data_IF_174222460587
#
_entry.id   IF_174222460587
#
_cell.length_a   1.000
_cell.length_b   1.000
_cell.length_c   1.000
_cell.angle_alpha   90.00
_cell.angle_beta   90.00
_cell.angle_gamma   90.00
#
_symmetry.space_group_name_H-M   'P 1'
#
loop_
_entity.id
_entity.type
_entity.pdbx_description
1 polymer ?
#
# COMPACT_ATOMS: atom_id res chain seq x y z
N UNK A 1 -5.02 -27.64 8.46
CA UNK A 1 -3.70 -26.59 8.74
C UNK A 1 -3.71 -25.90 7.30
N UNK A 2 -2.95 -25.09 7.53
CA UNK A 2 -2.32 -24.01 6.27
C UNK A 2 -0.97 -24.03 5.73
N UNK A 3 -0.85 -24.58 4.98
CA UNK A 3 0.26 -25.31 4.59
C UNK A 3 1.07 -23.88 3.28
N UNK A 4 2.17 -23.03 4.13
CA UNK A 4 2.79 -22.90 3.81
C UNK A 4 3.51 -22.90 2.57
N UNK A 5 2.95 -22.42 0.79
CA UNK A 5 3.40 -22.90 0.03
C UNK A 5 4.58 -22.05 -0.25
N UNK A 6 5.86 -22.80 -0.25
CA UNK A 6 7.29 -22.15 -0.60
C UNK A 6 7.18 -22.08 -1.81
N UNK A 7 7.55 -20.81 -2.45
CA UNK A 7 7.81 -20.67 -3.94
C UNK A 7 8.74 -20.82 -4.39
N UNK A 8 8.98 -21.96 -5.06
CA UNK A 8 10.42 -21.85 -5.85
C UNK A 8 11.22 -21.02 -6.56
N UNK A 9 12.75 -20.63 -6.51
CA UNK A 9 12.75 -19.28 -7.32
C UNK A 9 12.38 -19.30 -8.77
N UNK A 10 12.72 -20.56 -9.69
CA UNK A 10 12.24 -20.40 -11.04
C UNK A 10 10.51 -20.42 -10.68
N UNK A 11 9.72 -20.56 -9.95
CA UNK A 11 8.03 -19.97 -10.25
C UNK A 11 8.33 -18.80 -9.47
N UNK A 12 8.77 -18.08 -8.87
CA UNK A 12 8.64 -16.31 -8.90
C UNK A 12 9.29 -15.94 -10.23
N UNK A 13 10.39 -16.13 -10.73
CA UNK A 13 10.55 -15.79 -12.36
C UNK A 13 9.65 -16.09 -13.20
N UNK A 14 9.08 -16.90 -12.92
CA UNK A 14 8.03 -17.37 -14.22
C UNK A 14 6.97 -16.79 -13.68
N UNK A 15 6.36 -16.76 -12.64
CA UNK A 15 5.46 -15.78 -12.61
C UNK A 15 6.11 -13.94 -12.74
N UNK A 16 6.50 -13.68 -12.15
CA UNK A 16 7.58 -12.11 -12.84
C UNK A 16 7.43 -11.97 -14.30
N UNK A 17 7.51 -12.49 -15.19
CA UNK A 17 8.07 -12.91 -16.50
C UNK A 17 6.48 -13.22 -17.23
N UNK A 18 5.40 -13.65 -16.32
CA UNK A 18 4.08 -13.69 -16.60
C UNK A 18 3.26 -12.06 -16.46
N UNK A 19 4.16 -12.12 -15.12
CA UNK A 19 3.39 -10.16 -14.92
C UNK A 19 3.35 -9.34 -15.87
N UNK A 20 4.98 -9.11 -16.59
CA UNK A 20 5.27 -8.12 -17.33
C UNK A 20 4.82 -8.52 -18.84
N UNK A 21 4.07 -9.20 -19.21
CA UNK A 21 3.56 -9.12 -20.27
C UNK A 21 1.67 -8.96 -20.24
N UNK A 22 1.64 -8.71 -19.19
CA UNK A 22 0.16 -7.87 -18.59
C UNK A 22 0.01 -6.66 -19.36
N UNK A 23 -0.75 -6.51 -20.51
CA UNK A 23 -1.53 -4.81 -21.25
C UNK A 23 -1.80 -4.31 -20.24
N UNK A 24 -1.04 -3.43 -19.47
CA UNK A 24 -1.92 -2.42 -18.26
C UNK A 24 -2.62 -1.47 -19.03
N UNK A 25 -4.07 -0.83 -18.46
CA UNK A 25 -4.55 0.10 -18.87
C UNK A 25 -3.82 2.17 -18.62
N UNK A 26 -3.78 2.81 -19.38
CA UNK A 26 -2.98 3.31 -19.16
C UNK A 26 -3.47 4.49 -17.56
N UNK A 27 -2.34 4.58 -16.86
CA UNK A 27 -2.60 4.89 -15.05
C UNK A 27 -2.42 4.23 -14.27
N UNK A 28 -1.76 3.49 -13.82
CA UNK A 28 -1.22 2.91 -13.32
C UNK A 28 -0.67 1.66 -12.25
N UNK A 29 0.57 1.44 -13.02
CA UNK A 29 1.63 0.20 -12.74
C UNK A 29 1.65 -0.07 -11.15
N UNK A 30 1.17 0.81 -9.88
CA UNK A 30 1.31 0.34 -8.58
C UNK A 30 0.15 -0.42 -8.13
N UNK A 31 -1.46 0.27 -8.96
CA UNK A 31 -2.72 -0.30 -8.94
C UNK A 31 -2.28 -2.21 -9.52
N UNK A 32 -1.63 -2.43 -10.56
CA UNK A 32 -1.38 -3.51 -11.11
C UNK A 32 -0.64 -4.32 -10.20
N UNK A 33 0.82 -4.21 -9.86
CA UNK A 33 1.47 -4.48 -9.01
C UNK A 33 1.05 -5.23 -7.80
N UNK A 34 0.01 -4.60 -7.32
CA UNK A 34 -0.57 -4.61 -5.60
C UNK A 34 -1.88 -6.02 -6.05
N UNK A 35 -2.63 -5.88 -6.97
CA UNK A 35 -3.53 -7.18 -7.40
C UNK A 35 -2.30 -8.32 -7.86
N UNK A 36 -1.79 -8.15 -8.29
CA UNK A 36 -0.70 -9.60 -8.10
C UNK A 36 0.15 -10.04 -6.85
N UNK A 37 0.16 -8.14 -5.68
CA UNK A 37 1.12 -8.67 -4.60
C UNK A 37 -0.35 -9.13 -3.47
N UNK A 38 -1.25 -9.17 -3.85
CA UNK A 38 -2.45 -9.67 -3.33
C UNK A 38 -2.19 -11.12 -2.32
N UNK A 39 -1.85 -11.95 -2.84
CA UNK A 39 -1.64 -13.26 -2.40
C UNK A 39 -0.25 -13.56 -1.76
N UNK A 40 0.51 -12.55 -1.34
CA UNK A 40 1.97 -12.21 -0.72
C UNK A 40 1.60 -10.92 0.15
N UNK A 41 1.43 -10.67 1.53
CA UNK A 41 1.33 -10.17 2.33
C UNK A 41 2.56 -8.78 2.19
N UNK A 42 3.28 -9.67 2.25
CA UNK A 42 5.25 -9.03 2.45
C UNK A 42 5.55 -7.96 0.88
N UNK A 43 4.97 -8.93 -0.02
CA UNK A 43 5.21 -8.08 -0.96
C UNK A 43 4.04 -6.93 -0.76
N UNK A 44 2.85 -7.09 -0.41
CA UNK A 44 2.01 -5.71 -0.55
C UNK A 44 2.56 -4.82 0.36
N UNK A 45 2.93 -5.12 1.67
CA UNK A 45 4.03 -4.35 2.33
C UNK A 45 4.98 -3.33 1.70
N UNK A 46 5.64 -4.72 0.81
CA UNK A 46 6.94 -3.56 0.44
C UNK A 46 6.47 -2.83 -1.17
N UNK A 47 5.37 -2.83 -1.38
CA UNK A 47 5.33 -2.43 -3.00
C UNK A 47 3.79 -1.28 -2.60
N UNK A 48 3.33 -1.17 -1.42
CA UNK A 48 2.63 -0.08 -0.97
C UNK A 48 3.99 0.88 -0.06
N UNK A 49 4.34 0.40 0.29
CA UNK A 49 5.92 1.23 1.33
C UNK A 49 6.55 1.96 -0.28
N UNK A 50 7.00 1.44 -0.97
CA UNK A 50 8.11 2.54 -1.91
C UNK A 50 7.30 2.98 -3.06
N UNK A 51 5.51 3.51 -2.60
CA UNK A 51 5.29 4.96 -3.37
C UNK A 51 5.57 5.92 -3.08
N UNK A 52 6.44 6.28 -4.04
CA UNK A 52 6.94 7.88 -3.27
C UNK A 52 6.30 9.23 -3.68
N UNK A 53 5.16 9.04 -4.25
CA UNK A 53 3.87 10.40 -4.99
C UNK A 53 2.88 9.60 -5.12
N UNK A 54 1.82 10.43 -5.07
CA UNK A 54 0.53 10.61 -5.64
C UNK A 54 0.07 10.21 -7.06
N UNK A 55 0.04 8.73 -6.69
CA UNK A 55 -0.39 8.26 -8.08
C UNK A 55 -1.58 8.78 -8.97
N UNK A 56 -1.74 8.22 -10.58
CA UNK A 56 -2.89 9.08 -11.32
C UNK A 56 -4.23 8.48 -10.63
N UNK A 57 -5.08 9.11 -10.55
CA UNK A 57 -6.22 8.85 -10.23
C UNK A 57 -7.02 8.04 -11.35
N UNK A 58 -7.47 7.11 -11.93
CA UNK A 58 -8.59 6.79 -12.62
C UNK A 58 -10.19 6.97 -12.32
N UNK A 59 -10.65 8.15 -14.00
CA UNK A 59 -11.82 8.83 -13.36
C UNK A 59 -12.94 7.23 -13.05
N UNK A 60 -13.62 7.86 -12.00
CA UNK A 60 -14.83 7.14 -11.40
C UNK A 60 -15.19 6.08 -12.12
N UNK A 61 -16.41 6.78 -13.31
CA UNK A 61 -16.79 6.25 -14.60
C UNK A 61 -16.18 4.93 -15.04
N UNK A 62 -14.94 5.27 -15.33
CA UNK A 62 -14.43 3.97 -15.75
C UNK A 62 -14.14 2.89 -14.33
N UNK A 63 -14.11 2.64 -13.31
CA UNK A 63 -14.30 1.70 -12.57
C UNK A 63 -15.77 1.18 -11.64
N UNK A 64 -16.06 -0.08 -12.13
CA UNK A 64 -17.28 -0.39 -11.89
C UNK A 64 -17.39 -0.97 -10.88
N UNK A 65 -16.38 -1.62 -10.18
CA UNK A 65 -16.11 -2.37 -8.74
C UNK A 65 -15.15 -1.84 -7.64
N UNK A 66 -14.91 -1.79 -6.33
CA UNK A 66 -14.53 -2.02 -5.34
C UNK A 66 -13.07 -2.84 -5.83
N UNK A 67 -11.58 -2.23 -6.07
CA UNK A 67 -10.72 -2.80 -6.14
C UNK A 67 -10.03 -3.36 -5.03
N UNK A 68 -10.32 -3.61 -4.09
CA UNK A 68 -10.19 -4.13 -2.75
C UNK A 68 -11.52 -5.55 -2.58
N UNK A 69 -12.43 -4.99 -2.46
CA UNK A 69 -13.70 -6.12 -2.14
C UNK A 69 -14.69 -6.97 -3.25
N UNK A 70 -14.40 -6.55 -4.68
CA UNK A 70 -15.26 -6.48 -5.59
C UNK A 70 -16.23 -6.00 -5.98
N UNK A 71 -16.83 -5.21 -4.67
CA UNK A 71 -18.54 -4.87 -4.81
C UNK A 71 -18.89 -3.99 -5.55
N UNK A 72 -19.59 -4.04 -6.05
CA UNK A 72 -20.36 -2.81 -7.18
C UNK A 72 -20.36 -1.76 -6.96
N UNK A 73 -20.37 -0.97 -7.41
CA UNK A 73 -20.41 0.75 -7.41
C UNK A 73 -21.81 0.29 -7.65
N UNK A 74 -22.53 1.52 -7.03
CA UNK A 74 -24.40 1.77 -7.47
C UNK A 74 -24.16 2.78 -8.64
N UNK A 75 -25.35 2.95 -8.87
CA UNK A 75 -25.58 4.29 -9.51
C UNK A 75 -26.06 5.55 -8.97
N UNK A 76 -26.27 5.21 -7.70
CA UNK A 76 -26.67 6.52 -6.43
C UNK A 76 -26.04 5.89 -5.09
N UNK A 77 -26.28 4.70 -4.49
CA UNK A 77 -25.34 4.21 -3.46
C UNK A 77 -24.10 3.59 -4.12
N UNK A 78 -22.98 3.34 -2.87
CA UNK A 78 -21.85 2.73 -3.08
C UNK A 78 -21.26 3.38 -4.00
N UNK A 79 -20.31 4.74 -4.15
CA UNK A 79 -19.32 5.23 -4.99
C UNK A 79 -18.05 4.91 -4.97
N UNK A 80 -17.51 4.92 -6.06
CA UNK A 80 -15.73 4.76 -5.77
C UNK A 80 -15.29 6.16 -4.98
N UNK A 81 -14.40 5.78 -4.02
CA UNK A 81 -13.69 6.71 -3.51
C UNK A 81 -12.21 6.51 -3.89
N UNK A 82 -10.77 7.38 -4.02
CA UNK A 82 -9.91 7.12 -4.10
C UNK A 82 -9.01 7.11 -3.19
N UNK A 83 -8.12 6.38 -2.98
CA UNK A 83 -7.17 6.16 -1.89
C UNK A 83 -6.02 7.15 -2.18
N UNK A 84 -5.52 8.25 -1.17
CA UNK A 84 -4.61 9.20 -1.19
C UNK A 84 -3.51 8.23 -1.57
N UNK A 85 -3.36 7.36 -1.01
CA UNK A 85 -1.61 6.57 -1.06
C UNK A 85 -1.71 5.69 -2.33
N UNK A 86 -2.53 4.74 -2.26
CA UNK A 86 -2.24 3.88 -3.85
C UNK A 86 -3.14 4.52 -5.11
N UNK A 87 -4.30 5.55 -4.82
CA UNK A 87 -5.10 5.67 -6.18
C UNK A 87 -6.04 5.10 -6.27
N UNK A 88 -6.18 3.50 -5.63
CA UNK A 88 -7.32 3.02 -6.11
C UNK A 88 -8.94 3.21 -5.64
N UNK A 89 -9.55 2.99 -6.68
CA UNK A 89 -11.14 3.28 -6.25
C UNK A 89 -11.60 2.19 -5.42
N UNK A 90 -11.82 2.43 -4.44
CA UNK A 90 -12.56 1.63 -2.88
C UNK A 90 -13.75 2.13 -2.74
N UNK A 91 -14.74 1.16 -2.05
CA UNK A 91 -15.96 1.45 -1.44
C UNK A 91 -15.79 2.26 -0.14
N UNK A 92 -16.55 2.72 0.66
CA UNK A 92 -16.66 3.17 1.89
C UNK A 92 -15.85 2.47 3.12
N UNK A 93 -16.17 1.12 2.79
CA UNK A 93 -16.32 0.17 3.61
C UNK A 93 -14.70 0.08 3.89
N UNK A 94 -13.98 -0.27 2.85
CA UNK A 94 -12.77 -0.77 2.52
C UNK A 94 -11.91 0.63 2.82
N UNK A 95 -12.42 2.07 2.80
CA UNK A 95 -11.63 3.62 3.18
C UNK A 95 -12.32 4.23 4.32
N UNK A 96 -12.27 3.03 5.15
CA UNK A 96 -13.18 3.96 6.36
C UNK A 96 -12.60 4.28 7.57
N UNK A 97 -11.06 4.63 7.06
CA UNK A 97 -10.35 5.03 7.98
C UNK A 97 -9.47 6.44 7.03
N UNK A 98 -8.80 7.54 7.68
CA UNK A 98 -8.02 8.21 7.67
C UNK A 98 -6.61 8.40 7.91
N UNK A 99 -5.50 8.50 7.14
CA UNK A 99 -4.19 8.73 7.81
C UNK A 99 -3.80 9.62 8.24
N UNK A 100 -2.95 10.17 9.30
CA UNK A 100 -2.18 11.19 9.39
C UNK A 100 -1.42 12.08 8.46
N UNK A 101 -1.31 13.01 8.25
CA UNK A 101 -0.63 13.74 7.32
C UNK A 101 0.72 13.30 7.11
N UNK A 102 1.61 13.18 8.41
CA UNK A 102 3.03 12.86 8.93
C UNK A 102 3.20 11.29 8.32
N UNK A 103 2.21 10.91 8.29
CA UNK A 103 2.38 9.30 7.94
C UNK A 103 2.74 8.84 6.67
N UNK A 104 2.63 9.71 5.70
CA UNK A 104 2.92 9.68 4.48
C UNK A 104 4.89 10.07 4.17
N UNK A 105 5.13 9.17 3.16
CA UNK A 105 6.58 9.25 3.26
C UNK A 105 6.93 10.45 2.24
N UNK A 106 8.35 11.29 2.91
CA UNK A 106 8.44 12.82 1.98
C UNK A 106 9.32 12.17 0.70
N UNK A 107 8.94 13.13 0.32
CA UNK A 107 8.48 14.04 -0.65
C UNK A 107 6.71 13.69 -0.82
N UNK A 108 6.08 13.12 -0.49
CA UNK A 108 4.40 12.64 -0.81
C UNK A 108 3.72 13.60 -0.54
N UNK A 109 3.36 14.77 -1.67
CA UNK A 109 2.83 15.95 -1.47
C UNK A 109 1.54 15.99 -2.30
N UNK A 110 0.44 15.58 -1.81
CA UNK A 110 -1.04 15.62 -2.66
C UNK A 110 -1.06 16.83 -3.00
N UNK A 111 -0.64 17.31 -4.42
CA UNK A 111 -1.00 19.03 -4.38
C UNK A 111 -2.93 19.37 -4.10
N UNK A 112 -3.44 18.99 -4.17
CA UNK A 112 -4.88 19.23 -3.33
C UNK A 112 -5.00 19.07 -1.57
N UNK A 113 -4.17 18.32 -0.98
CA UNK A 113 -4.25 18.39 0.47
C UNK A 113 -3.63 19.64 1.85
N UNK A 114 -4.44 20.59 1.78
CA UNK A 114 -3.48 21.49 2.98
C UNK A 114 -2.97 20.41 4.28
N UNK A 115 -1.89 20.70 4.25
CA UNK A 115 -0.83 20.33 5.57
C UNK A 115 -1.44 19.58 6.45
N UNK A 116 -2.77 20.03 6.97
CA UNK A 116 -3.53 20.11 8.07
C UNK A 116 -4.35 18.70 8.42
N UNK A 117 -5.07 18.25 7.61
CA UNK A 117 -6.42 17.34 7.40
C UNK A 117 -5.52 15.73 7.16
N UNK A 118 -6.41 14.77 8.07
CA UNK A 118 -6.12 13.37 7.68
C UNK A 118 -6.70 13.10 6.61
N UNK A 119 -6.11 12.38 5.55
CA UNK A 119 -6.24 12.29 4.22
C UNK A 119 -6.74 10.10 4.19
N UNK A 120 -8.43 10.52 3.30
CA UNK A 120 -8.73 9.33 3.24
C UNK A 120 -7.69 7.81 2.46
N UNK A 121 -7.43 6.63 2.90
CA UNK A 121 -6.80 6.14 2.38
C UNK A 121 -7.55 4.49 2.13
N UNK A 122 -7.09 3.56 1.93
CA UNK A 122 -7.67 2.28 2.06
C UNK A 122 -7.27 1.54 3.28
N UNK A 123 -8.13 0.29 3.84
CA UNK A 123 -6.90 -0.35 5.23
C UNK A 123 -6.01 -0.98 4.62
N UNK A 124 -5.69 -1.21 3.79
CA UNK A 124 -4.25 -1.84 3.55
C UNK A 124 -2.87 -0.31 3.52
N UNK A 125 -3.77 0.70 3.28
CA UNK A 125 -2.40 2.01 3.07
C UNK A 125 -2.43 2.13 4.45
N UNK A 126 -3.79 2.00 5.44
CA UNK A 126 -3.81 2.77 6.59
C UNK A 126 -2.73 1.78 7.61
N UNK A 127 -3.06 0.59 7.33
CA UNK A 127 -1.85 -0.09 8.34
C UNK A 127 -0.41 0.07 7.90
N UNK A 128 0.23 -0.03 6.53
CA UNK A 128 1.09 0.48 6.02
C UNK A 128 1.50 1.46 6.46
N UNK A 129 1.01 2.85 6.39
CA UNK A 129 1.15 4.26 6.97
C UNK A 129 1.60 4.29 8.53
N UNK A 130 0.81 3.70 9.28
CA UNK A 130 0.70 3.52 10.89
C UNK A 130 1.92 2.31 11.02
N UNK A 131 2.12 1.42 10.61
CA UNK A 131 3.63 0.58 10.90
C UNK A 131 4.91 1.70 10.74
N UNK A 132 5.25 2.79 9.26
CA UNK A 132 6.18 3.66 8.97
C UNK A 132 6.33 4.55 10.72
N UNK A 133 5.12 5.07 10.66
CA UNK A 133 5.16 5.68 12.11
C UNK A 133 5.49 5.16 13.04
N UNK A 134 5.05 3.91 13.40
CA UNK A 134 5.35 3.09 14.74
C UNK A 134 7.27 2.88 14.65
N UNK A 135 7.59 2.18 13.70
CA UNK A 135 8.96 2.38 12.90
C UNK A 135 9.95 3.42 13.26
N UNK A 136 9.25 5.07 12.97
CA UNK A 136 10.11 6.11 12.99
C UNK A 136 9.89 6.50 14.75
N UNK A 137 8.97 6.24 15.56
CA UNK A 137 9.03 6.29 16.94
C UNK A 137 9.79 5.25 17.86
N UNK A 138 10.58 4.40 17.36
CA UNK A 138 11.06 3.90 18.29
C UNK A 138 12.83 4.48 18.20
N UNK A 139 13.37 5.52 19.01
CA UNK A 139 14.80 5.86 19.52
C UNK A 139 15.46 4.30 19.57
N UNK A 140 16.74 4.39 18.85
CA UNK A 140 17.35 3.49 18.88
C UNK A 140 18.05 3.17 20.32
N UNK A 141 17.24 2.24 21.30
CA UNK A 141 17.72 1.99 22.15
C UNK A 141 18.61 0.36 22.15
N UNK A 142 19.83 0.71 21.75
CA UNK A 142 20.54 -0.68 21.61
C UNK A 142 21.76 -0.62 20.75
N UNK A 143 22.24 0.60 21.08
CA UNK A 143 24.09 -0.35 20.33
C UNK A 143 24.88 0.77 22.01
N UNK A 144 24.35 -0.23 22.84
CA UNK A 144 25.68 -0.19 24.28
C UNK A 144 26.61 -1.53 23.69
N UNK A 145 27.88 -1.14 24.08
CA UNK A 145 28.88 -1.95 23.73
C UNK A 145 28.78 -3.29 24.35
N UNK A 146 28.89 -4.35 24.16
CA UNK A 146 29.50 -5.70 24.82
C UNK A 146 30.95 -5.52 25.39
N UNK A 147 30.48 -5.67 26.24
CA UNK A 147 32.18 -5.60 27.73
C UNK A 147 32.68 -6.50 27.43
N UNK A 148 34.07 -5.67 27.16
CA UNK A 148 35.38 -6.76 27.20
C UNK A 148 35.78 -6.42 28.94
N UNK A 149 35.99 -7.05 29.76
CA UNK A 149 36.59 -6.91 30.70
C UNK A 149 37.55 -7.83 30.80
N UNK A 150 39.09 -6.89 31.13
CA UNK A 150 40.03 -7.67 31.03
C UNK A 150 40.24 -7.47 32.30
N UNK A 151 40.38 -8.40 32.96
CA UNK A 151 41.38 -8.59 34.90
C UNK A 151 42.90 -8.00 34.49
N UNK A 152 43.26 -7.58 34.97
CA UNK A 152 44.91 -7.65 35.83
C UNK A 152 44.99 -6.37 36.48
#
# INVERSE_FOLDING_TARGET
GRGSVTMTPAQLSASMVQISKIKLPPGSKIVFIYDLAKANPELVQAVLAAIPAPQPVVPERMVKRCQICTTEFGRMTNRCHHCRHCSRCVCENCSSRKAPVHSFPMPFRHRSVGLTNPSRVCDDCFQILLTRLRSKAMPNFGQGHAAQAQAH
#
